data_IF_722854961052
#
_entry.id   IF_722854961052
#
_cell.length_a   1.000
_cell.length_b   1.000
_cell.length_c   1.000
_cell.angle_alpha   90.00
_cell.angle_beta   90.00
_cell.angle_gamma   90.00
#
_symmetry.space_group_name_H-M   'P 1'
#
loop_
_entity.id
_entity.type
_entity.pdbx_description
1 polymer ?
#
# COMPACT_ATOMS: atom_id res chain seq x y z
N UNK A 1 42.31 -5.16 -17.04
CA UNK A 1 40.73 -5.57 -16.19
C UNK A 1 39.36 -4.45 -17.01
N UNK A 2 38.45 -4.87 -17.93
CA UNK A 2 38.10 -3.77 -18.01
C UNK A 2 36.76 -2.85 -16.63
N UNK A 3 36.92 -1.91 -16.16
CA UNK A 3 35.49 -1.54 -15.46
C UNK A 3 34.40 -1.16 -16.23
N UNK A 4 33.94 -2.53 -16.48
CA UNK A 4 32.56 -2.23 -17.08
C UNK A 4 31.28 -2.06 -15.64
N UNK A 5 31.22 -0.56 -15.97
CA UNK A 5 29.94 0.22 -14.66
C UNK A 5 28.43 -0.68 -14.85
N UNK A 6 28.29 -1.44 -16.19
CA UNK A 6 27.12 -1.57 -16.17
C UNK A 6 27.33 -2.84 -16.02
N UNK A 7 28.25 -3.98 -16.01
CA UNK A 7 27.79 -5.04 -15.30
C UNK A 7 26.97 -5.58 -14.15
N UNK A 8 27.67 -5.14 -12.97
CA UNK A 8 26.56 -5.15 -11.63
C UNK A 8 25.16 -4.94 -11.77
N UNK A 9 24.62 -3.93 -12.64
CA UNK A 9 23.24 -3.57 -12.94
C UNK A 9 22.59 -4.77 -14.00
N UNK A 10 23.06 -5.26 -15.00
CA UNK A 10 22.61 -6.30 -15.96
C UNK A 10 22.55 -7.28 -14.81
N UNK A 11 23.49 -7.62 -14.38
CA UNK A 11 23.24 -9.14 -12.91
C UNK A 11 22.08 -9.10 -11.86
N UNK A 12 22.08 -7.74 -11.52
CA UNK A 12 20.84 -7.38 -10.45
C UNK A 12 19.55 -7.12 -10.67
N UNK A 13 19.62 -6.54 -11.91
CA UNK A 13 18.73 -5.18 -12.61
C UNK A 13 17.22 -6.52 -13.17
N UNK A 14 17.55 -7.54 -13.39
CA UNK A 14 16.45 -8.73 -13.26
C UNK A 14 15.66 -9.18 -12.10
N UNK A 15 16.21 -9.59 -10.93
CA UNK A 15 15.76 -9.57 -9.66
C UNK A 15 15.19 -8.21 -8.93
N UNK A 16 16.02 -7.27 -9.09
CA UNK A 16 15.45 -6.00 -8.50
C UNK A 16 14.23 -5.77 -9.00
N UNK A 17 14.30 -5.74 -10.61
CA UNK A 17 12.58 -5.77 -11.49
C UNK A 17 11.89 -6.19 -10.65
N UNK A 18 12.06 -7.86 -10.69
CA UNK A 18 11.15 -8.43 -10.08
C UNK A 18 10.56 -8.23 -8.58
N UNK A 19 11.98 -7.62 -7.52
CA UNK A 19 11.16 -7.12 -6.64
C UNK A 19 10.28 -6.42 -6.55
N UNK A 20 11.09 -5.36 -7.43
CA UNK A 20 9.58 -3.96 -7.20
C UNK A 20 8.80 -3.81 -8.06
N UNK A 21 8.08 -5.55 -9.08
CA UNK A 21 6.73 -5.98 -9.32
C UNK A 21 5.84 -5.94 -8.54
N UNK A 22 6.59 -7.36 -7.36
CA UNK A 22 6.08 -7.78 -6.76
C UNK A 22 5.92 -7.04 -5.28
N UNK A 23 5.88 -5.72 -4.79
CA UNK A 23 6.07 -4.63 -3.81
C UNK A 23 5.47 -3.22 -4.65
N UNK A 24 5.63 -2.97 -5.71
CA UNK A 24 5.08 -1.51 -6.27
C UNK A 24 3.71 -2.15 -6.65
N UNK A 25 3.60 -2.99 -7.68
CA UNK A 25 2.56 -3.23 -8.00
C UNK A 25 1.19 -3.60 -7.27
N UNK A 26 1.23 -4.36 -5.47
CA UNK A 26 0.33 -4.62 -5.20
C UNK A 26 -0.12 -3.27 -4.47
N UNK A 27 0.82 -2.73 -4.05
CA UNK A 27 0.43 -1.57 -3.28
C UNK A 27 0.05 -0.33 -4.19
N UNK A 28 -0.11 0.11 -5.43
CA UNK A 28 -0.34 0.42 -5.98
C UNK A 28 -2.14 -0.18 -6.66
N UNK A 29 -2.04 -1.19 -6.75
CA UNK A 29 -3.57 -1.78 -6.62
C UNK A 29 -4.49 -1.65 -5.39
N UNK A 30 -4.14 -2.13 -4.38
CA UNK A 30 -4.13 -1.91 -2.99
C UNK A 30 -4.96 -0.08 -2.95
N UNK A 31 -4.11 0.81 -3.27
CA UNK A 31 -4.51 2.10 -2.98
C UNK A 31 -5.55 2.69 -3.86
N UNK A 32 -5.75 1.73 -5.16
CA UNK A 32 -6.54 1.70 -6.20
C UNK A 32 -7.71 1.46 -5.24
N UNK A 33 -8.06 0.16 -4.63
CA UNK A 33 -9.15 -0.14 -3.64
C UNK A 33 -9.37 0.47 -2.94
N UNK A 34 -8.58 1.17 -2.20
CA UNK A 34 -9.04 2.16 -0.87
C UNK A 34 -9.82 3.00 -1.26
N UNK A 35 -9.87 3.68 -2.78
CA UNK A 35 -10.72 4.73 -2.91
C UNK A 35 -12.11 4.31 -3.16
N UNK A 36 -12.16 2.68 -3.43
CA UNK A 36 -13.45 2.08 -3.55
C UNK A 36 -14.07 1.45 -2.47
N UNK A 37 -15.20 1.42 -2.27
CA UNK A 37 -16.14 0.58 -1.58
C UNK A 37 -16.38 -1.06 -2.34
N UNK A 38 -15.87 -2.28 -1.71
CA UNK A 38 -16.12 -3.64 -2.30
C UNK A 38 -15.88 -4.21 -0.73
N UNK A 39 -16.73 -5.51 -1.05
CA UNK A 39 -16.90 -5.85 0.07
C UNK A 39 -16.59 -7.70 -0.47
N UNK A 40 -15.57 -8.32 -0.14
CA UNK A 40 -15.34 -9.18 -0.83
C UNK A 40 -16.10 -10.74 -0.17
N UNK A 41 -16.91 -10.61 0.85
CA UNK A 41 -17.63 -11.25 1.60
C UNK A 41 -19.02 -11.17 0.84
N UNK A 42 -19.24 -10.18 0.94
CA UNK A 42 -21.31 -9.91 0.36
C UNK A 42 -21.00 -10.03 -0.72
N UNK A 43 -20.03 -10.06 -1.95
CA UNK A 43 -20.52 -10.15 -3.49
C UNK A 43 -20.94 -8.74 -4.28
N UNK A 44 -20.54 -7.70 -3.78
CA UNK A 44 -20.66 -6.49 -4.04
C UNK A 44 -19.95 -6.02 -5.37
N UNK A 45 -20.76 -5.06 -6.22
CA UNK A 45 -19.58 -4.77 -7.34
C UNK A 45 -18.90 -3.51 -6.39
N UNK A 46 -17.33 -3.31 -7.30
CA UNK A 46 -16.54 -2.57 -7.18
C UNK A 46 -17.61 -1.07 -7.41
N UNK A 47 -17.60 -0.23 -6.25
CA UNK A 47 -17.92 1.07 -6.36
C UNK A 47 -17.09 2.02 -6.28
N UNK A 48 -16.67 2.68 -7.09
CA UNK A 48 -15.39 3.88 -6.99
C UNK A 48 -16.61 5.20 -5.56
N UNK A 49 -15.62 4.96 -4.54
CA UNK A 49 -16.60 6.14 -3.57
C UNK A 49 -15.43 7.13 -3.47
N UNK A 50 -14.46 7.70 -4.09
CA UNK A 50 -13.10 8.68 -3.51
C UNK A 50 -12.87 8.57 -2.44
N UNK A 51 -12.65 10.25 -1.89
CA UNK A 51 -12.04 9.99 -0.11
C UNK A 51 -12.91 9.30 0.88
N UNK A 52 -14.22 9.20 0.72
CA UNK A 52 -15.15 8.68 1.72
C UNK A 52 -14.83 7.45 2.55
N UNK A 53 -13.95 6.48 2.09
CA UNK A 53 -13.22 5.69 3.26
C UNK A 53 -12.33 5.96 4.02
N UNK A 54 -11.83 7.27 3.93
CA UNK A 54 -10.86 7.56 4.71
C UNK A 54 -11.32 8.80 5.87
N UNK A 55 -12.86 9.67 4.81
CA UNK A 55 -13.36 10.19 5.97
C UNK A 55 -13.63 9.70 7.07
N UNK A 56 -14.12 8.57 6.77
CA UNK A 56 -15.14 7.53 7.65
C UNK A 56 -13.86 6.88 8.54
N UNK A 57 -12.70 6.37 7.67
CA UNK A 57 -12.26 6.02 8.75
C UNK A 57 -11.03 6.98 9.74
N UNK A 58 -10.83 8.16 9.50
CA UNK A 58 -10.45 9.02 10.68
C UNK A 58 -11.30 9.72 11.18
N UNK A 59 -12.53 10.11 10.58
CA UNK A 59 -13.46 11.25 11.25
C UNK A 59 -14.71 9.91 12.04
N UNK A 60 -15.11 9.13 11.57
CA UNK A 60 -16.10 8.30 12.21
C UNK A 60 -16.12 7.08 12.66
N UNK A 61 -15.08 6.59 12.52
CA UNK A 61 -14.38 5.01 13.32
C UNK A 61 -14.28 5.53 14.64
N UNK A 62 -14.42 5.05 15.60
CA UNK A 62 -13.67 5.59 17.35
C UNK A 62 -12.92 4.26 17.47
N UNK A 63 -12.63 2.87 16.80
CA UNK A 63 -11.32 2.21 16.84
C UNK A 63 -10.67 2.79 16.16
N UNK A 64 -10.48 3.25 15.47
CA UNK A 64 -9.40 3.70 14.18
C UNK A 64 -8.39 5.18 14.89
N UNK A 65 -9.24 5.88 15.60
CA UNK A 65 -8.64 7.21 16.55
C UNK A 65 -7.75 6.35 17.78
N UNK A 66 -8.67 4.96 18.45
CA UNK A 66 -8.20 4.22 19.72
C UNK A 66 -7.07 4.02 19.39
N UNK A 67 -6.46 2.86 18.35
CA UNK A 67 -5.63 2.59 18.01
C UNK A 67 -4.21 3.24 17.36
N UNK A 68 -4.81 4.28 16.76
CA UNK A 68 -3.59 5.31 15.98
C UNK A 68 -2.70 6.08 17.48
N UNK A 69 -3.49 6.49 18.44
CA UNK A 69 -3.08 7.06 19.56
C UNK A 69 -2.34 6.27 19.93
N UNK A 70 -2.50 4.77 20.14
CA UNK A 70 -1.59 4.20 21.00
C UNK A 70 -0.34 3.70 20.02
N UNK A 71 -0.79 3.94 19.02
CA UNK A 71 0.51 3.47 17.94
C UNK A 71 1.65 4.43 17.67
N UNK A 72 1.14 5.50 18.22
CA UNK A 72 1.55 7.22 18.03
C UNK A 72 2.58 7.02 19.97
N UNK A 73 1.91 6.86 20.68
CA UNK A 73 2.34 6.84 22.04
C UNK A 73 3.60 5.37 22.29
N UNK A 74 3.46 4.47 21.50
CA UNK A 74 4.33 3.25 21.58
C UNK A 74 5.48 3.59 20.39
N UNK A 75 5.15 4.33 19.45
CA UNK A 75 6.70 4.72 18.54
C UNK A 75 7.29 6.07 19.36
N UNK A 76 6.46 6.61 19.80
CA UNK A 76 7.35 7.75 20.97
C UNK A 76 7.87 7.55 22.24
N UNK A 77 7.35 6.65 22.58
CA UNK A 77 8.33 5.73 24.34
C UNK A 77 9.04 4.96 24.18
#
# INVERSE_FOLDING_TARGET
MRDSKVAPFVFIGPTVLVLLLLVIFPMFYSLGVSFTEWNLIKGGSWQFVGLRNYYYAIFKDPYFRTSFKVTILYVCV
#
